data_IF_712318243387
#
_entry.id   IF_712318243387
#
_cell.length_a   1.000
_cell.length_b   1.000
_cell.length_c   1.000
_cell.angle_alpha   90.00
_cell.angle_beta   90.00
_cell.angle_gamma   90.00
#
_symmetry.space_group_name_H-M   'P 1'
#
loop_
_entity.id
_entity.type
_entity.pdbx_description
1 polymer ?
#
# COMPACT_ATOMS: atom_id res chain seq x y z
N UNK A 1 -11.52 40.15 35.41
CA UNK A 1 -9.99 39.97 35.38
C UNK A 1 -10.02 38.63 33.80
N UNK A 2 -9.39 39.85 33.02
CA UNK A 2 -9.15 38.85 31.87
C UNK A 2 -7.95 38.71 31.47
N UNK A 3 -7.51 37.64 31.50
CA UNK A 3 -5.59 37.10 31.01
C UNK A 3 -5.44 36.82 29.74
N UNK A 4 -5.12 38.25 29.11
CA UNK A 4 -5.13 37.81 27.79
C UNK A 4 -3.55 36.60 27.57
N UNK A 5 -4.02 36.03 26.39
CA UNK A 5 -2.35 35.23 26.30
C UNK A 5 -2.07 35.58 24.58
N UNK A 6 -1.02 36.08 24.87
CA UNK A 6 -0.18 36.24 23.82
C UNK A 6 -0.15 35.30 22.84
N UNK A 7 -0.54 34.98 21.58
CA UNK A 7 0.13 34.04 20.72
C UNK A 7 1.42 35.24 19.94
N UNK A 8 2.71 34.52 20.20
CA UNK A 8 3.40 34.64 19.43
C UNK A 8 3.70 34.12 18.01
N UNK A 9 3.46 34.92 17.51
CA UNK A 9 3.60 34.13 15.66
C UNK A 9 5.23 34.35 15.62
N UNK A 10 5.89 33.36 15.71
CA UNK A 10 7.22 32.96 14.97
C UNK A 10 7.27 33.22 13.28
N UNK A 11 7.61 34.70 12.84
CA UNK A 11 8.05 35.10 11.62
C UNK A 11 9.27 34.76 11.09
N UNK A 12 9.06 33.33 10.37
CA UNK A 12 10.39 33.05 9.22
C UNK A 12 10.52 33.52 8.30
N UNK A 13 11.30 34.95 8.29
CA UNK A 13 11.41 36.11 6.69
C UNK A 13 12.83 34.98 5.90
N UNK A 14 11.53 34.28 5.04
CA UNK A 14 13.01 33.94 4.12
C UNK A 14 13.38 34.70 3.24
N UNK A 15 14.48 35.10 3.34
CA UNK A 15 15.35 35.98 2.25
C UNK A 15 15.29 35.35 1.08
N UNK A 16 14.52 35.38 -0.30
CA UNK A 16 14.47 35.13 -1.20
C UNK A 16 15.47 36.19 -2.06
N UNK A 17 16.91 35.47 -1.99
CA UNK A 17 17.60 35.82 -3.03
C UNK A 17 17.12 35.76 -4.98
N UNK A 18 16.81 36.94 -4.97
CA UNK A 18 16.80 36.51 -6.76
C UNK A 18 18.01 36.20 -7.25
N UNK A 19 17.60 34.75 -7.53
CA UNK A 19 19.17 34.36 -8.67
C UNK A 19 18.62 34.67 -10.27
N UNK A 20 19.47 34.90 -10.74
CA UNK A 20 19.26 35.49 -12.76
C UNK A 20 18.94 34.28 -12.86
N UNK A 21 17.31 34.19 -13.44
CA UNK A 21 16.77 32.93 -13.96
C UNK A 21 17.59 32.59 -15.43
N UNK A 22 18.22 31.14 -15.47
CA UNK A 22 18.44 30.70 -16.31
C UNK A 22 17.25 30.42 -17.14
N UNK A 23 17.37 30.49 -18.58
CA UNK A 23 16.55 29.90 -19.33
C UNK A 23 15.77 29.23 -19.08
N UNK A 24 14.56 28.51 -18.52
CA UNK A 24 13.60 28.07 -18.30
C UNK A 24 14.01 26.69 -19.51
N UNK A 25 14.66 25.58 -18.95
CA UNK A 25 14.36 24.43 -19.22
C UNK A 25 13.17 23.82 -19.63
N UNK A 26 12.95 23.61 -21.26
CA UNK A 26 11.32 22.98 -21.17
C UNK A 26 11.37 22.15 -20.52
N UNK A 27 10.12 22.48 -19.67
CA UNK A 27 9.53 21.03 -18.56
C UNK A 27 9.36 19.66 -19.17
N UNK A 28 10.11 18.94 -18.46
CA UNK A 28 10.21 17.63 -19.85
C UNK A 28 9.67 16.50 -18.97
N UNK A 29 8.64 16.35 -19.55
CA UNK A 29 7.20 15.49 -19.00
C UNK A 29 7.44 14.01 -19.66
N UNK A 30 8.00 12.98 -18.97
CA UNK A 30 7.87 11.64 -19.45
C UNK A 30 6.66 10.93 -19.16
N UNK A 31 6.28 10.34 -20.16
CA UNK A 31 5.23 9.71 -20.13
C UNK A 31 5.65 8.05 -20.40
N UNK A 32 4.55 7.14 -19.63
CA UNK A 32 4.64 5.80 -19.45
C UNK A 32 3.24 4.97 -19.37
N UNK A 33 3.23 3.92 -20.03
CA UNK A 33 2.21 3.01 -19.69
C UNK A 33 2.50 1.36 -18.88
N UNK A 34 1.91 1.28 -18.32
CA UNK A 34 1.97 -0.07 -17.66
C UNK A 34 1.01 -0.87 -18.20
N UNK A 35 0.44 -2.16 -17.96
CA UNK A 35 -0.55 -2.59 -18.05
C UNK A 35 -0.47 -4.51 -17.88
N UNK A 36 -1.49 -4.73 -16.87
CA UNK A 36 -1.27 -5.92 -15.87
C UNK A 36 -2.65 -6.80 -16.38
N UNK A 37 -2.92 -7.96 -17.24
CA UNK A 37 -3.67 -8.62 -17.44
C UNK A 37 -3.55 -9.95 -17.04
N UNK A 38 -4.50 -10.54 -16.28
CA UNK A 38 -4.80 -11.46 -15.60
C UNK A 38 -5.61 -12.88 -16.51
N UNK A 39 -5.90 -14.01 -16.45
CA UNK A 39 -6.23 -14.82 -16.96
C UNK A 39 -6.16 -16.12 -15.57
N UNK A 40 -7.41 -17.04 -15.49
CA UNK A 40 -7.62 -17.82 -14.44
C UNK A 40 -8.58 -18.53 -13.42
N UNK A 41 -8.53 -19.43 -12.97
CA UNK A 41 -9.24 -20.57 -12.07
C UNK A 41 -9.43 -20.71 -10.80
N UNK A 42 -10.34 -20.72 -10.07
CA UNK A 42 -10.42 -21.19 -8.65
C UNK A 42 -11.75 -22.15 -8.41
N UNK A 43 -11.51 -22.80 -7.15
CA UNK A 43 -12.75 -24.01 -7.00
C UNK A 43 -13.35 -23.15 -5.97
N UNK A 44 -13.46 -21.75 -5.19
CA UNK A 44 -14.19 -20.81 -4.49
C UNK A 44 -15.00 -20.02 -5.64
N UNK A 45 -16.43 -20.14 -5.49
CA UNK A 45 -17.57 -19.74 -5.65
C UNK A 45 -17.28 -17.83 -6.27
N UNK A 46 -18.02 -17.18 -7.04
CA UNK A 46 -17.75 -15.87 -7.13
C UNK A 46 -17.49 -14.66 -6.07
N UNK A 47 -18.41 -15.16 -5.24
CA UNK A 47 -18.95 -14.27 -3.94
C UNK A 47 -17.14 -14.31 -3.17
N UNK A 48 -17.00 -15.72 -2.48
CA UNK A 48 -15.78 -16.14 -2.15
C UNK A 48 -14.50 -15.64 -2.83
N UNK A 49 -14.43 -16.23 -4.64
CA UNK A 49 -13.26 -15.23 -5.22
C UNK A 49 -13.19 -13.58 -4.85
N UNK A 50 -14.26 -13.13 -4.54
CA UNK A 50 -13.85 -11.45 -4.50
C UNK A 50 -13.60 -11.27 -2.46
N UNK A 51 -14.24 -12.15 -1.46
CA UNK A 51 -13.23 -12.27 -0.40
C UNK A 51 -11.87 -12.48 -0.39
N UNK A 52 -11.74 -13.24 -1.30
CA UNK A 52 -10.33 -14.15 -1.07
C UNK A 52 -9.46 -13.33 -2.10
N UNK A 53 -10.25 -12.42 -2.88
CA UNK A 53 -8.77 -11.81 -3.93
C UNK A 53 -9.83 -10.34 -3.70
N UNK A 54 -9.06 -9.24 -2.56
CA UNK A 54 -9.89 -8.16 -2.26
C UNK A 54 -8.98 -7.30 -2.82
N UNK A 55 -8.00 -7.39 -3.35
CA UNK A 55 -7.21 -6.25 -3.84
C UNK A 55 -8.22 -5.68 -4.99
N UNK A 56 -7.90 -4.32 -5.16
CA UNK A 56 -8.69 -3.57 -6.33
C UNK A 56 -7.99 -3.96 -7.46
N UNK A 57 -6.61 -4.15 -7.60
CA UNK A 57 -6.16 -4.74 -8.58
C UNK A 57 -5.91 -6.16 -8.55
N UNK A 58 -6.51 -7.06 -7.89
CA UNK A 58 -6.71 -8.59 -7.70
C UNK A 58 -7.34 -9.13 -8.73
N UNK A 59 -6.67 -10.48 -9.10
CA UNK A 59 -7.95 -11.23 -10.00
C UNK A 59 -8.76 -11.20 -9.73
N UNK A 60 -10.01 -11.18 -9.29
CA UNK A 60 -11.35 -11.46 -8.40
C UNK A 60 -12.39 -11.89 -9.39
N UNK A 61 -12.18 -12.41 -10.68
CA UNK A 61 -13.16 -13.46 -11.11
C UNK A 61 -11.94 -14.50 -11.92
N UNK A 62 -12.95 -15.44 -11.57
CA UNK A 62 -12.66 -16.68 -13.38
C UNK A 62 -12.61 -16.39 -14.37
N UNK A 63 -11.94 -16.23 -15.33
CA UNK A 63 -11.36 -16.09 -16.86
C UNK A 63 -9.95 -14.80 -17.25
N UNK A 64 -10.93 -13.70 -17.37
CA UNK A 64 -10.13 -12.85 -17.65
C UNK A 64 -10.17 -11.80 -17.15
N UNK A 65 -9.08 -11.11 -16.54
CA UNK A 65 -9.26 -9.61 -15.95
C UNK A 65 -8.36 -8.75 -16.52
N UNK A 66 -8.45 -7.32 -16.31
CA UNK A 66 -7.49 -6.29 -16.49
C UNK A 66 -7.27 -5.64 -15.39
N UNK A 67 -6.37 -6.09 -14.79
CA UNK A 67 -6.34 -5.76 -13.16
C UNK A 67 -5.97 -4.24 -13.26
N UNK A 68 -4.74 -3.72 -14.00
CA UNK A 68 -4.44 -2.54 -14.29
C UNK A 68 -4.36 -2.13 -15.54
N UNK A 69 -4.37 -0.86 -16.06
CA UNK A 69 -3.73 -0.27 -17.07
C UNK A 69 -3.64 1.15 -16.55
N UNK A 70 -2.35 1.47 -16.18
CA UNK A 70 -1.75 2.33 -15.67
C UNK A 70 -1.02 3.97 -16.91
N UNK A 71 -1.26 4.37 -16.67
CA UNK A 71 -0.87 5.89 -16.93
C UNK A 71 -0.18 7.13 -16.38
N UNK A 72 1.38 7.05 -16.87
CA UNK A 72 1.98 7.18 -15.40
C UNK A 72 2.53 8.81 -15.83
N UNK A 73 2.93 10.25 -15.78
CA UNK A 73 3.37 11.03 -16.12
C UNK A 73 4.22 11.74 -14.91
N UNK A 74 5.52 11.99 -14.92
CA UNK A 74 6.39 12.41 -14.18
C UNK A 74 7.80 13.10 -15.19
N UNK A 75 7.83 14.32 -14.26
CA UNK A 75 8.75 15.42 -14.52
C UNK A 75 8.64 16.09 -13.75
N UNK A 76 10.48 17.69 -13.82
CA UNK A 76 10.58 18.51 -13.33
C UNK A 76 9.69 19.31 -13.46
N UNK A 77 9.21 20.48 -13.02
CA UNK A 77 8.11 21.58 -12.58
C UNK A 77 8.97 22.61 -12.57
N UNK A 78 9.61 22.90 -11.89
CA UNK A 78 10.75 23.71 -11.80
C UNK A 78 12.00 23.17 -11.10
N UNK A 79 13.11 24.17 -10.77
CA UNK A 79 14.19 23.36 -9.96
C UNK A 79 13.98 22.65 -8.73
N UNK A 80 13.12 23.20 -8.15
CA UNK A 80 12.52 23.04 -6.73
C UNK A 80 12.02 21.46 -7.08
N UNK A 81 11.13 21.61 -7.70
CA UNK A 81 10.04 20.61 -7.56
C UNK A 81 9.54 19.42 -8.78
N UNK A 82 9.46 17.93 -8.42
CA UNK A 82 9.06 17.15 -9.50
C UNK A 82 7.61 16.99 -9.46
N UNK A 83 6.88 16.53 -10.28
CA UNK A 83 5.61 16.30 -10.36
C UNK A 83 5.71 14.98 -10.75
N UNK A 84 4.44 14.30 -9.79
CA UNK A 84 4.37 12.97 -10.82
C UNK A 84 2.67 12.46 -10.48
N UNK A 85 2.15 11.80 -11.56
CA UNK A 85 0.70 11.89 -11.59
C UNK A 85 0.51 9.95 -12.09
N UNK A 86 -0.45 9.32 -11.57
CA UNK A 86 -0.87 8.05 -12.48
C UNK A 86 -1.75 8.09 -12.00
N UNK A 87 -2.92 7.82 -13.43
CA UNK A 87 -4.01 7.53 -13.64
C UNK A 87 -4.37 5.72 -14.64
N UNK A 88 -5.37 5.30 -13.17
CA UNK A 88 -5.68 3.71 -13.25
C UNK A 88 -6.89 3.66 -14.12
N UNK A 89 -6.91 2.89 -15.43
CA UNK A 89 -7.75 1.66 -15.77
C UNK A 89 -8.19 0.82 -15.51
N UNK A 90 -9.05 0.64 -15.43
CA UNK A 90 -9.55 -1.33 -14.65
C UNK A 90 -10.81 -1.53 -15.18
N UNK A 91 -11.33 -2.36 -15.61
CA UNK A 91 -12.84 -3.16 -16.11
C UNK A 91 -13.26 -3.83 -14.48
N UNK A 92 -14.25 -3.24 -14.36
CA UNK A 92 -15.12 -4.17 -13.37
C UNK A 92 -15.36 -5.42 -13.62
N UNK A 93 -16.58 -6.12 -12.95
CA UNK A 93 -17.06 -7.52 -13.23
C UNK A 93 -18.79 -7.18 -14.09
N UNK A 94 -18.84 -5.83 -13.65
CA UNK A 94 -19.97 -5.54 -14.91
C UNK A 94 -19.65 -5.37 -16.55
N UNK A 95 -18.09 -5.33 -16.50
CA UNK A 95 -17.63 -5.09 -17.81
C UNK A 95 -17.29 -3.36 -17.93
N UNK A 96 -18.21 -2.73 -17.40
CA UNK A 96 -17.71 -1.22 -17.07
C UNK A 96 -16.24 -0.51 -17.24
N UNK A 97 -15.66 0.31 -17.55
CA UNK A 97 -13.99 0.79 -17.37
C UNK A 97 -14.50 1.84 -16.54
N UNK A 98 -13.66 2.09 -15.02
CA UNK A 98 -13.48 2.83 -14.00
C UNK A 98 -12.04 3.30 -14.65
N UNK A 99 -12.02 4.60 -14.26
CA UNK A 99 -10.70 5.81 -14.01
C UNK A 99 -10.48 6.41 -12.71
N UNK A 100 -9.55 6.08 -12.14
CA UNK A 100 -9.14 6.20 -10.92
C UNK A 100 -7.55 7.27 -11.00
N UNK A 101 -8.04 8.51 -10.16
CA UNK A 101 -7.06 8.96 -9.80
C UNK A 101 -6.13 8.57 -8.93
N UNK A 102 -4.99 7.72 -9.31
CA UNK A 102 -4.31 6.87 -8.07
C UNK A 102 -2.99 7.72 -7.17
N UNK A 103 -2.58 8.62 -8.02
CA UNK A 103 -1.40 9.62 -7.03
C UNK A 103 -1.80 10.79 -7.85
N UNK A 104 -1.11 11.52 -7.47
CA UNK A 104 -1.32 13.34 -7.65
C UNK A 104 -0.07 13.44 -6.92
N UNK A 105 1.18 14.07 -7.08
CA UNK A 105 1.81 14.86 -6.08
C UNK A 105 2.82 15.54 -6.96
N UNK A 106 3.54 16.63 -5.91
CA UNK A 106 4.77 17.27 -5.81
C UNK A 106 5.79 17.26 -4.79
N UNK A 107 6.82 16.39 -5.40
CA UNK A 107 8.12 16.60 -4.39
C UNK A 107 8.96 17.58 -4.45
N UNK A 108 9.49 18.00 -3.43
CA UNK A 108 11.04 19.04 -3.16
C UNK A 108 12.71 18.80 -3.59
N UNK A 109 12.85 18.69 -4.24
CA UNK A 109 14.36 18.32 -5.08
C UNK A 109 15.50 18.34 -4.42
N UNK A 110 15.73 19.30 -3.47
CA UNK A 110 17.43 19.79 -2.68
C UNK A 110 16.60 21.10 -1.66
N UNK A 111 16.06 20.40 -0.43
CA UNK A 111 16.47 21.25 0.48
C UNK A 111 17.47 20.64 1.74
N UNK A 112 17.69 21.85 2.35
CA UNK A 112 19.01 21.25 3.04
C UNK A 112 18.95 20.26 4.27
N UNK A 113 20.03 19.77 4.45
CA UNK A 113 20.29 18.79 5.81
C UNK A 113 19.65 17.27 5.30
N UNK A 114 19.28 17.20 4.45
CA UNK A 114 18.52 16.03 3.94
C UNK A 114 16.93 15.57 3.64
N UNK A 115 16.37 16.67 4.36
CA UNK A 115 14.60 16.62 4.03
C UNK A 115 13.85 16.85 2.40
N UNK A 116 13.10 16.52 2.67
CA UNK A 116 12.49 16.18 1.45
C UNK A 116 10.35 16.38 1.74
N UNK A 117 9.74 17.20 1.27
CA UNK A 117 8.32 17.54 1.85
C UNK A 117 7.37 17.08 0.20
N UNK A 118 6.88 16.04 0.26
CA UNK A 118 5.51 15.71 -0.71
C UNK A 118 4.37 16.39 -0.18
N UNK A 119 3.88 16.06 -1.13
CA UNK A 119 2.31 16.77 -0.86
C UNK A 119 1.28 16.84 -2.26
N UNK A 120 -0.01 16.25 -1.91
CA UNK A 120 -1.05 15.72 -2.58
C UNK A 120 -1.65 14.13 -2.64
N UNK A 121 -1.96 13.80 -3.41
CA UNK A 121 -2.56 12.47 -3.32
C UNK A 121 -1.54 11.40 -3.45
N UNK A 122 -1.28 10.22 -2.81
CA UNK A 122 -0.09 9.62 -2.46
C UNK A 122 -0.26 8.15 -1.36
N UNK A 123 0.39 7.69 -1.95
CA UNK A 123 0.18 5.76 -1.54
C UNK A 123 0.98 6.62 -0.22
N UNK A 124 0.69 6.51 1.70
CA UNK A 124 1.29 6.08 2.44
C UNK A 124 2.80 5.39 2.88
N UNK A 125 3.65 6.31 3.44
CA UNK A 125 4.82 5.73 3.24
C UNK A 125 4.23 4.60 4.48
N UNK A 126 3.83 3.50 4.76
CA UNK A 126 3.50 3.04 5.35
C UNK A 126 3.65 1.20 5.24
N UNK A 127 4.93 1.21 6.29
CA UNK A 127 5.15 -0.16 5.63
C UNK A 127 5.96 -0.41 4.46
N UNK A 128 6.97 -1.33 3.81
CA UNK A 128 7.17 -1.43 2.29
C UNK A 128 6.39 -1.98 1.57
N UNK A 129 5.74 -2.80 1.58
CA UNK A 129 4.38 -3.12 0.54
C UNK A 129 3.40 -2.22 -0.06
N UNK A 130 2.87 -1.11 0.90
CA UNK A 130 1.92 -0.25 0.94
C UNK A 130 2.53 1.34 -0.27
N UNK A 131 3.30 1.57 -0.11
CA UNK A 131 3.70 2.71 -1.46
C UNK A 131 4.06 1.89 -2.60
N UNK A 132 3.68 0.56 -3.35
CA UNK A 132 4.27 -0.22 -4.43
C UNK A 132 2.93 -0.41 -5.19
N UNK A 133 2.63 -0.28 -6.42
CA UNK A 133 2.25 -0.19 -7.21
C UNK A 133 1.95 -1.55 -8.27
N UNK A 134 0.90 -1.95 -8.25
CA UNK A 134 0.80 -3.55 -8.74
C UNK A 134 1.81 -4.07 -9.44
N UNK A 135 2.88 -3.44 -10.15
CA UNK A 135 3.66 -3.84 -11.69
C UNK A 135 5.05 -3.95 -10.94
N UNK A 136 4.85 -3.49 -9.55
CA UNK A 136 6.22 -3.64 -9.33
C UNK A 136 6.24 -5.15 -7.76
N UNK A 137 5.16 -5.45 -7.43
CA UNK A 137 4.72 -6.54 -6.78
C UNK A 137 5.79 -7.66 -7.52
N UNK A 138 5.72 -8.85 -6.24
CA UNK A 138 5.77 -9.78 -6.64
C UNK A 138 5.27 -11.15 -7.10
N UNK A 139 4.00 -11.14 -6.27
CA UNK A 139 3.02 -11.82 -6.75
C UNK A 139 2.02 -11.30 -7.38
N UNK A 140 1.11 -11.36 -7.91
CA UNK A 140 -0.32 -11.64 -8.87
C UNK A 140 -1.29 -10.40 -7.91
N UNK A 141 -1.09 -11.08 -6.64
CA UNK A 141 -2.20 -10.66 -5.77
C UNK A 141 -1.63 -9.40 -4.58
N UNK A 142 -2.16 -8.99 -4.01
CA UNK A 142 -2.31 -8.31 -2.96
C UNK A 142 -1.35 -8.98 -1.86
N UNK A 143 -0.96 -8.27 -0.65
CA UNK A 143 -0.95 -9.15 0.52
C UNK A 143 -2.66 -9.45 1.26
N UNK A 144 -2.83 -10.16 2.02
CA UNK A 144 -4.01 -10.43 2.51
C UNK A 144 -3.97 -9.00 3.81
N UNK A 145 -2.49 -9.17 4.52
CA UNK A 145 -2.59 -8.13 5.68
C UNK A 145 -2.98 -6.88 5.00
N UNK A 146 -2.09 -6.27 3.89
CA UNK A 146 -2.55 -5.10 3.36
C UNK A 146 -3.64 -4.81 3.12
N UNK A 147 -4.53 -5.72 2.43
CA UNK A 147 -6.29 -5.37 1.82
C UNK A 147 -6.48 -5.52 3.29
N UNK A 148 -6.33 -6.15 4.34
CA UNK A 148 -7.27 -6.24 5.33
C UNK A 148 -7.08 -4.85 6.62
N UNK A 149 -5.69 -4.39 6.33
CA UNK A 149 -5.56 -3.34 7.37
C UNK A 149 -5.63 -2.03 6.61
N UNK A 150 -5.04 -1.98 5.24
CA UNK A 150 -5.21 -0.74 4.46
C UNK A 150 -6.04 -0.20 3.25
N UNK A 151 -6.90 -1.62 3.22
CA UNK A 151 -8.04 -1.89 2.04
C UNK A 151 -7.53 -2.24 0.68
N UNK A 152 -8.39 -2.19 0.08
CA UNK A 152 -8.37 -3.06 -1.03
C UNK A 152 -7.33 -2.31 -2.22
N UNK A 153 -7.38 -1.07 -2.43
CA UNK A 153 -6.58 0.18 -2.76
C UNK A 153 -5.26 0.39 -1.94
N UNK A 154 -4.90 -0.14 -1.11
CA UNK A 154 -3.39 0.56 0.04
C UNK A 154 -4.38 1.47 0.53
N UNK A 155 -3.38 1.94 1.57
CA UNK A 155 -3.83 3.03 2.23
C UNK A 155 -3.20 4.75 1.12
N UNK A 156 -4.16 5.24 1.05
CA UNK A 156 -3.21 6.66 0.08
C UNK A 156 -4.52 7.19 0.19
N UNK A 157 -3.70 8.85 0.75
CA UNK A 157 -4.67 10.11 0.51
C UNK A 157 -4.57 11.21 0.51
N UNK A 158 -4.87 12.22 0.53
CA UNK A 158 -4.43 13.77 -0.13
C UNK A 158 -4.05 13.93 1.51
N UNK A 159 -2.55 14.73 1.21
CA UNK A 159 -2.17 15.38 2.77
C UNK A 159 -0.57 15.85 2.02
N UNK A 160 0.26 15.45 3.14
CA UNK A 160 1.35 15.91 3.00
C UNK A 160 2.57 14.98 3.75
N UNK A 161 4.04 14.97 3.58
CA UNK A 161 4.69 13.94 4.15
C UNK A 161 6.48 14.96 3.98
N UNK A 162 6.91 14.83 4.71
CA UNK A 162 8.08 14.84 5.46
C UNK A 162 8.91 14.08 5.47
N UNK A 163 10.06 13.87 4.78
CA UNK A 163 11.11 13.00 4.96
C UNK A 163 12.44 13.39 5.38
N UNK A 164 13.18 13.24 6.63
CA UNK A 164 14.14 13.23 7.05
C UNK A 164 15.19 12.28 6.69
N UNK A 165 16.34 12.08 5.92
CA UNK A 165 17.23 11.22 5.53
C UNK A 165 18.51 11.54 6.75
N UNK A 166 18.68 10.82 7.92
CA UNK A 166 19.69 11.55 8.86
C UNK A 166 21.35 11.23 8.27
N UNK A 167 22.08 12.33 8.74
CA UNK A 167 23.52 11.97 8.40
C UNK A 167 24.28 11.18 8.82
N UNK A 168 23.73 9.63 9.15
CA UNK A 168 24.72 8.65 9.94
C UNK A 168 25.24 8.22 8.58
N UNK A 169 26.23 7.49 9.33
CA UNK A 169 27.30 6.03 8.08
C UNK A 169 26.44 5.52 7.67
N UNK A 170 25.20 5.07 7.83
CA UNK A 170 24.52 3.84 7.15
C UNK A 170 23.03 4.55 7.15
N UNK A 171 21.93 4.51 6.17
CA UNK A 171 20.97 4.64 5.55
C UNK A 171 20.15 4.70 7.16
N UNK A 172 19.52 5.86 6.80
CA UNK A 172 18.47 5.98 8.20
C UNK A 172 17.54 6.94 7.96
N UNK A 173 15.84 7.04 7.68
CA UNK A 173 15.40 7.94 6.96
C UNK A 173 13.87 7.59 8.11
N UNK A 174 13.77 8.72 8.52
CA UNK A 174 12.37 9.77 9.56
C UNK A 174 11.14 10.07 8.07
N UNK A 175 10.25 9.27 8.28
CA UNK A 175 9.27 10.10 7.51
C UNK A 175 7.84 10.29 8.17
N UNK A 176 7.05 11.13 8.40
CA UNK A 176 5.95 11.90 9.10
C UNK A 176 5.26 12.66 8.21
N UNK A 177 3.75 12.37 8.32
CA UNK A 177 2.84 12.62 7.50
C UNK A 177 1.58 12.87 8.15
N UNK A 178 0.71 13.67 7.53
CA UNK A 178 -0.41 14.13 7.93
C UNK A 178 -1.35 14.73 6.58
N UNK A 179 -2.50 13.89 6.98
CA UNK A 179 -3.28 13.31 5.91
C UNK A 179 -5.26 13.80 5.92
N UNK A 180 -5.71 13.82 5.44
CA UNK A 180 -7.45 13.54 5.45
C UNK A 180 -7.23 12.36 5.77
N UNK A 181 -8.11 11.94 6.76
CA UNK A 181 -8.55 10.90 7.26
C UNK A 181 -10.11 10.12 6.57
N UNK A 182 -10.59 10.58 5.71
CA UNK A 182 -11.56 10.75 5.05
C UNK A 182 -11.33 10.11 3.31
N UNK A 183 -12.10 9.19 3.01
CA UNK A 183 -12.47 8.83 1.57
C UNK A 183 -12.34 7.43 0.70
N UNK A 184 -12.08 6.82 0.16
CA UNK A 184 -12.88 5.17 -0.43
C UNK A 184 -11.16 4.81 -0.48
N UNK A 185 -10.35 5.42 -0.08
CA UNK A 185 -8.91 4.59 0.18
C UNK A 185 -8.17 4.59 1.62
N UNK A 186 -9.35 5.29 2.85
CA UNK A 186 -9.21 5.21 3.95
C UNK A 186 -9.16 4.31 4.90
N UNK A 187 -9.49 2.53 4.32
CA UNK A 187 -10.22 1.64 4.36
C UNK A 187 -10.76 1.30 6.54
N UNK A 188 -9.43 2.15 7.27
CA UNK A 188 -9.64 1.61 8.80
C UNK A 188 -9.70 3.09 9.06
N UNK A 189 -9.95 4.07 8.85
CA UNK A 189 -10.69 5.16 8.86
C UNK A 189 -11.89 5.75 8.73
N UNK A 190 -12.12 6.57 7.94
CA UNK A 190 -13.30 7.46 7.88
C UNK A 190 -13.52 7.00 6.22
N UNK A 191 -13.99 6.03 6.20
CA UNK A 191 -14.19 5.19 5.09
C UNK A 191 -16.06 4.94 4.75
N UNK A 192 -16.87 5.48 3.81
CA UNK A 192 -18.10 5.58 3.64
C UNK A 192 -18.55 4.43 2.78
N UNK A 193 -17.62 3.99 1.68
CA UNK A 193 -18.33 3.00 1.30
C UNK A 193 -18.35 1.32 1.65
N UNK A 194 -17.03 1.57 2.22
CA UNK A 194 -16.76 -0.15 2.74
C UNK A 194 -15.81 0.23 4.11
N UNK A 195 -16.52 0.25 5.23
CA UNK A 195 -15.67 0.44 5.97
C UNK A 195 -15.65 -0.90 6.94
N UNK A 196 -15.00 -1.01 7.48
CA UNK A 196 -14.60 -2.37 8.29
C UNK A 196 -15.28 -3.09 9.18
N UNK A 197 -16.19 -2.57 10.03
CA UNK A 197 -17.42 -2.43 10.62
C UNK A 197 -18.58 -2.09 10.21
N UNK A 198 -18.67 -0.67 10.55
CA UNK A 198 -20.25 -0.05 10.38
C UNK A 198 -19.82 1.18 10.23
N UNK A 199 -20.62 2.23 9.72
CA UNK A 199 -20.67 3.59 9.68
C UNK A 199 -21.63 3.96 9.78
N UNK A 200 -21.36 5.06 11.44
CA UNK A 200 -22.14 5.93 11.93
C UNK A 200 -22.08 7.38 11.91
N UNK A 201 -21.10 7.55 11.26
CA UNK A 201 -20.53 9.27 11.26
C UNK A 201 -20.39 9.53 9.77
N UNK A 202 -21.11 10.46 9.15
CA UNK A 202 -21.18 11.29 8.37
C UNK A 202 -19.76 11.67 7.73
N UNK A 203 -19.37 11.26 7.02
CA UNK A 203 -17.79 12.11 6.26
C UNK A 203 -17.89 13.14 6.11
N UNK A 204 -17.20 13.84 7.45
CA UNK A 204 -17.22 15.35 8.29
C UNK A 204 -16.22 15.67 7.30
N UNK A 205 -16.48 16.95 7.00
CA UNK A 205 -15.60 17.89 6.31
C UNK A 205 -14.40 17.67 7.41
N UNK A 206 -13.24 18.01 7.30
CA UNK A 206 -11.84 18.29 8.26
C UNK A 206 -12.36 20.06 9.56
N UNK A 207 -12.79 19.79 10.67
CA UNK A 207 -12.99 20.88 11.63
C UNK A 207 -11.98 21.20 12.59
N UNK A 208 -11.42 19.64 12.57
CA UNK A 208 -9.65 20.53 13.89
C UNK A 208 -8.86 19.40 13.41
N UNK A 209 -7.42 19.70 13.93
CA UNK A 209 -6.38 18.64 13.93
C UNK A 209 -6.61 16.96 14.34
N UNK A 210 -7.92 16.99 15.45
CA UNK A 210 -8.66 15.72 15.40
C UNK A 210 -9.07 14.38 14.00
N UNK A 211 -9.53 15.35 13.21
CA UNK A 211 -10.22 14.87 12.16
C UNK A 211 -9.06 14.07 11.11
N UNK A 212 -7.86 14.67 11.37
CA UNK A 212 -6.36 14.39 10.39
C UNK A 212 -5.87 12.60 10.86
N UNK A 213 -5.63 12.42 9.50
CA UNK A 213 -4.71 11.07 9.93
C UNK A 213 -2.81 11.56 10.48
N UNK A 214 -2.74 10.70 11.05
CA UNK A 214 -0.96 10.87 11.36
C UNK A 214 -0.36 9.78 11.32
N UNK A 215 0.62 9.86 10.24
CA UNK A 215 2.02 8.84 9.78
C UNK A 215 3.42 9.19 10.18
N UNK A 216 3.98 7.82 11.19
CA UNK A 216 5.22 8.25 11.62
C UNK A 216 5.87 6.69 11.02
N UNK A 217 7.11 6.76 10.20
CA UNK A 217 7.91 5.63 9.71
C UNK A 217 9.45 6.23 10.05
N UNK A 218 10.41 5.07 10.54
CA UNK A 218 11.14 5.13 10.81
C UNK A 218 11.85 3.37 9.62
N UNK A 219 12.88 3.90 8.72
CA UNK A 219 13.45 3.05 7.95
C UNK A 219 14.95 3.41 8.24
N UNK A 220 15.36 1.72 8.28
CA UNK A 220 16.72 1.81 8.08
C UNK A 220 17.55 1.13 7.13
N UNK A 221 18.53 0.85 6.74
CA UNK A 221 19.27 -0.36 5.75
C UNK A 221 21.11 -0.60 6.35
N UNK A 222 21.02 -1.53 6.44
CA UNK A 222 22.21 -2.40 6.86
C UNK A 222 23.13 -3.37 6.06
N UNK A 223 24.08 -2.96 5.10
CA UNK A 223 24.60 -3.74 4.22
C UNK A 223 25.81 -4.64 4.84
N UNK A 224 25.71 -5.92 4.71
CA UNK A 224 26.69 -7.05 5.46
C UNK A 224 27.94 -7.05 4.09
N UNK A 225 28.57 -6.72 3.73
CA UNK A 225 29.71 -6.86 2.85
C UNK A 225 29.08 -6.21 1.90
N UNK A 226 29.54 -6.79 0.77
CA UNK A 226 28.98 -6.23 -0.65
C UNK A 226 28.31 -7.17 -1.57
N UNK A 227 27.58 -8.05 -0.92
CA UNK A 227 26.15 -9.29 -1.39
C UNK A 227 25.22 -9.02 -1.03
N UNK A 228 25.10 -9.02 0.26
CA UNK A 228 23.56 -8.65 1.18
C UNK A 228 23.47 -7.40 2.12
N UNK A 229 22.20 -7.05 1.64
CA UNK A 229 22.03 -5.78 2.37
C UNK A 229 20.29 -6.20 3.31
N UNK A 230 20.00 -5.21 4.38
CA UNK A 230 19.07 -5.39 5.07
C UNK A 230 18.47 -4.02 4.43
N UNK A 231 16.98 -3.90 4.49
CA UNK A 231 16.05 -3.04 4.90
C UNK A 231 15.10 -3.77 6.10
N UNK A 232 15.34 -2.71 7.56
CA UNK A 232 13.87 -2.64 8.52
C UNK A 232 13.93 -1.65 8.44
N UNK A 233 11.77 -1.58 9.23
CA UNK A 233 11.22 -0.57 8.96
C UNK A 233 10.57 -0.73 9.77
N UNK A 234 9.46 0.34 10.89
CA UNK A 234 8.74 0.57 11.46
C UNK A 234 7.93 1.69 11.48
N UNK A 235 6.66 1.62 11.59
CA UNK A 235 5.35 2.71 10.83
C UNK A 235 4.52 2.27 11.70
N UNK A 236 3.83 3.63 12.29
CA UNK A 236 2.38 3.66 12.85
C UNK A 236 1.43 4.73 12.06
N UNK A 237 0.15 4.61 12.00
CA UNK A 237 -0.60 5.67 11.73
C UNK A 237 -2.15 5.57 12.51
N UNK A 238 -2.47 6.65 12.88
CA UNK A 238 -3.57 7.17 13.67
C UNK A 238 -4.29 7.94 12.79
N UNK A 239 -5.72 7.74 13.42
CA UNK A 239 -7.03 8.89 13.07
C UNK A 239 -7.94 8.70 13.27
N UNK A 240 -9.23 8.88 13.11
CA UNK A 240 -10.45 8.78 13.09
C UNK A 240 -11.19 7.64 12.55
N UNK A 241 -12.23 7.24 12.76
CA UNK A 241 -13.04 6.18 12.06
C UNK A 241 -14.40 6.37 11.84
N UNK A 242 -14.70 5.59 11.30
CA UNK A 242 -16.24 5.70 10.93
C UNK A 242 -17.56 5.45 11.84
N UNK A 243 -17.19 4.57 12.77
CA UNK A 243 -17.94 4.41 13.81
C UNK A 243 -18.74 5.25 14.57
N UNK A 244 -18.31 6.64 14.90
CA UNK A 244 -18.63 7.28 15.78
C UNK A 244 -17.59 8.71 16.37
N UNK A 245 -18.22 9.85 16.94
CA UNK A 245 -17.41 10.81 17.71
C UNK A 245 -15.67 10.20 18.47
N UNK A 246 -14.87 10.81 18.44
CA UNK A 246 -13.96 10.57 19.26
C UNK A 246 -13.45 8.57 19.50
N UNK A 247 -14.11 8.11 18.05
CA UNK A 247 -13.53 6.16 17.85
C UNK A 247 -12.08 6.82 16.80
N UNK A 248 -11.03 6.19 17.28
CA UNK A 248 -10.24 5.69 16.17
C UNK A 248 -9.47 4.88 16.29
N UNK A 249 -8.65 4.81 14.85
CA UNK A 249 -8.07 3.33 14.54
C UNK A 249 -6.78 4.09 14.63
N UNK A 250 -5.37 3.14 15.11
CA UNK A 250 -3.93 2.91 15.10
C UNK A 250 -3.53 1.35 14.48
N UNK A 251 -2.65 1.51 13.63
CA UNK A 251 -2.12 0.51 12.92
C UNK A 251 -0.47 0.64 13.12
N UNK A 252 0.07 -0.19 13.54
CA UNK A 252 1.23 -0.33 14.28
C UNK A 252 1.77 -1.38 13.00
N UNK A 253 3.07 -1.28 12.44
CA UNK A 253 3.84 -2.14 11.35
C UNK A 253 5.14 -2.07 11.52
N UNK A 254 5.51 -3.23 11.36
CA UNK A 254 7.21 -3.54 11.26
C UNK A 254 7.14 -4.24 9.90
N UNK A 255 8.35 -4.00 9.10
CA UNK A 255 8.63 -4.83 7.85
C UNK A 255 10.58 -4.77 8.10
N UNK A 256 10.07 -5.59 7.17
CA UNK A 256 11.94 -6.45 7.14
C UNK A 256 12.11 -7.37 5.83
N UNK A 257 13.21 -6.26 4.29
CA UNK A 257 13.62 -6.75 3.85
C UNK A 257 15.42 -7.13 3.52
N UNK A 258 15.02 -8.44 3.04
CA UNK A 258 16.82 -8.71 2.64
C UNK A 258 17.15 -9.67 1.60
N UNK A 259 17.99 -8.73 0.77
CA UNK A 259 18.77 -9.05 -0.57
C UNK A 259 19.52 -9.75 -0.39
N UNK A 260 20.24 -10.94 -1.19
CA UNK A 260 21.63 -11.32 -1.22
C UNK A 260 21.62 -11.54 -2.80
N UNK A 261 22.66 -10.61 -3.21
CA UNK A 261 23.18 -11.36 -4.87
C UNK A 261 24.91 -11.36 -4.99
N UNK A 262 25.13 -12.29 -5.82
CA UNK A 262 26.61 -12.36 -5.44
C UNK A 262 27.33 -11.36 -6.33
N UNK A 263 29.06 -10.35 -5.73
CA UNK A 263 29.28 -9.31 -6.53
C UNK A 263 30.02 -10.07 -8.07
N UNK A 264 29.96 -11.18 -8.24
CA UNK A 264 30.20 -11.52 -9.69
C UNK A 264 28.87 -12.21 -9.84
N UNK A 265 27.91 -11.50 -10.84
CA UNK A 265 26.61 -11.94 -11.38
C UNK A 265 26.39 -11.74 -12.88
N UNK A 266 25.49 -12.49 -13.51
CA UNK A 266 25.03 -12.15 -14.51
C UNK A 266 23.76 -11.42 -15.13
N UNK A 267 24.09 -9.92 -15.12
CA UNK A 267 22.90 -9.29 -15.50
C UNK A 267 21.77 -9.06 -13.87
N UNK A 268 22.23 -9.47 -13.07
CA UNK A 268 21.75 -9.13 -11.57
C UNK A 268 21.51 -10.44 -11.33
N UNK A 269 21.38 -11.91 -12.01
CA UNK A 269 21.22 -13.13 -11.54
C UNK A 269 22.31 -13.49 -10.64
N UNK A 270 22.73 -14.70 -9.85
CA UNK A 270 21.13 -15.06 -9.63
C UNK A 270 20.93 -14.07 -8.41
N UNK A 271 20.31 -14.38 -7.87
CA UNK A 271 19.48 -13.15 -6.47
C UNK A 271 18.74 -13.93 -5.31
N UNK A 272 18.52 -13.90 -4.39
CA UNK A 272 17.70 -14.34 -2.99
C UNK A 272 16.84 -12.69 -2.42
N UNK A 273 15.74 -13.19 -2.25
CA UNK A 273 14.84 -11.67 -1.99
C UNK A 273 14.25 -12.17 -0.78
N UNK A 274 14.19 -11.85 0.41
CA UNK A 274 13.34 -11.97 1.65
C UNK A 274 12.60 -10.88 1.92
N UNK A 275 11.26 -10.89 1.81
CA UNK A 275 10.40 -9.76 2.37
C UNK A 275 9.39 -10.38 3.42
N UNK A 276 8.98 -9.58 4.57
CA UNK A 276 7.72 -9.69 5.14
C UNK A 276 7.68 -8.15 5.91
N UNK A 277 5.93 -8.12 6.77
CA UNK A 277 5.67 -7.12 7.15
C UNK A 277 4.71 -8.22 8.44
N UNK A 278 4.99 -7.56 9.41
CA UNK A 278 3.76 -7.99 10.53
C UNK A 278 3.28 -6.53 10.46
N UNK A 279 1.77 -6.47 10.69
CA UNK A 279 0.59 -5.46 10.95
C UNK A 279 0.06 -5.83 12.58
N UNK A 280 -0.34 -5.10 12.89
CA UNK A 280 -1.34 -4.75 14.00
C UNK A 280 -2.45 -3.57 13.88
N UNK A 281 -3.45 -4.06 14.12
CA UNK A 281 -4.70 -2.69 14.72
C UNK A 281 -5.07 -2.59 15.52
N UNK A 282 -5.29 -1.59 16.07
CA UNK A 282 -6.29 -1.21 17.32
C UNK A 282 -7.23 -0.55 16.65
N UNK A 283 -8.76 -0.70 16.67
CA UNK A 283 -9.97 -0.37 16.76
C UNK A 283 -10.98 0.00 17.53
N UNK A 284 -11.12 0.97 18.15
CA UNK A 284 -12.19 1.47 18.70
C UNK A 284 -13.57 2.03 18.13
N UNK A 285 -14.53 1.34 18.53
CA UNK A 285 -15.56 0.94 18.37
C UNK A 285 -16.57 2.15 19.29
N UNK A 286 -17.30 2.71 18.47
CA UNK A 286 -18.10 3.75 19.33
C UNK A 286 -19.36 2.97 19.80
N UNK A 287 -20.00 3.19 20.38
CA UNK A 287 -21.79 2.62 20.30
C UNK A 287 -22.54 3.20 19.48
N UNK A 288 -23.36 2.39 18.39
CA UNK A 288 -24.24 2.96 17.65
C UNK A 288 -25.22 1.58 16.75
N UNK A 289 -24.99 2.01 15.98
CA UNK A 289 -26.10 1.00 15.01
C UNK A 289 -26.18 1.04 13.57
N UNK A 290 -25.94 -0.43 12.69
CA UNK A 290 -25.72 -0.15 11.60
C UNK A 290 -27.00 -0.10 10.64
N UNK A 291 -26.86 0.39 9.35
CA UNK A 291 -28.43 0.48 8.64
C UNK A 291 -29.12 -0.58 8.45
N UNK A 292 -28.92 -2.09 9.06
CA UNK A 292 -29.65 -2.86 9.32
C UNK A 292 -30.31 -3.02 10.90
N UNK A 293 -30.12 -1.62 11.52
CA UNK A 293 -30.36 -1.60 13.03
C UNK A 293 -29.62 -2.82 14.24
N UNK A 294 -28.73 -3.14 13.94
CA UNK A 294 -27.73 -4.37 14.63
C UNK A 294 -27.07 -3.09 15.69
N UNK A 295 -27.23 -2.95 16.71
CA UNK A 295 -26.77 -2.56 18.06
C UNK A 295 -24.81 -2.91 18.83
N UNK A 296 -24.45 -1.86 18.60
CA UNK A 296 -22.95 -2.02 18.91
C UNK A 296 -22.59 -1.23 20.12
N UNK A 297 -21.78 -2.07 21.11
CA UNK A 297 -21.17 -1.11 22.08
C UNK A 297 -19.57 -0.45 21.75
N UNK A 298 -19.60 0.10 22.75
CA UNK A 298 -18.25 0.51 22.52
C UNK A 298 -17.10 -0.72 22.91
N UNK A 299 -16.08 -0.36 22.04
CA UNK A 299 -15.28 -2.09 22.00
C UNK A 299 -13.66 -1.26 21.75
N UNK A 300 -12.92 -2.07 21.77
CA UNK A 300 -11.77 -1.97 21.52
C UNK A 300 -11.34 -3.23 21.10
N UNK A 301 -11.04 -3.05 19.68
CA UNK A 301 -11.01 -4.57 18.87
C UNK A 301 -9.80 -4.80 18.64
N UNK A 302 -8.87 -5.76 18.98
CA UNK A 302 -7.72 -5.97 18.28
C UNK A 302 -6.97 -7.13 17.08
N UNK A 303 -6.87 -6.70 16.02
CA UNK A 303 -6.57 -7.34 14.63
C UNK A 303 -4.76 -7.45 14.70
N UNK A 304 -4.43 -8.52 14.04
CA UNK A 304 -3.12 -8.70 13.61
C UNK A 304 -2.98 -9.92 12.03
N UNK A 305 -2.27 -9.29 11.56
CA UNK A 305 -1.88 -10.45 10.51
C UNK A 305 -0.30 -10.05 10.08
N UNK A 306 0.16 -10.75 9.26
CA UNK A 306 1.90 -10.86 8.33
C UNK A 306 1.35 -11.54 7.22
N UNK A 307 2.36 -11.55 6.63
CA UNK A 307 3.17 -11.83 5.27
C UNK A 307 4.59 -12.16 5.39
N UNK A 308 5.17 -13.38 5.41
CA UNK A 308 6.91 -13.46 4.75
C UNK A 308 7.08 -14.18 3.10
N UNK A 309 7.77 -13.84 2.50
CA UNK A 309 8.08 -14.01 0.89
C UNK A 309 9.48 -14.32 0.95
N UNK A 310 9.48 -15.40 0.11
CA UNK A 310 11.15 -15.48 -0.52
C UNK A 310 10.88 -15.46 -2.40
N UNK A 311 12.03 -14.83 -2.86
CA UNK A 311 11.84 -14.69 -4.37
C UNK A 311 13.06 -15.17 -4.85
N UNK A 312 13.82 -16.10 -5.29
CA UNK A 312 15.01 -16.70 -5.74
C UNK A 312 15.01 -16.50 -7.57
N UNK A 313 15.69 -15.34 -7.89
CA UNK A 313 16.27 -15.74 -9.19
C UNK A 313 17.05 -16.66 -9.30
N UNK A 314 16.55 -17.78 -10.16
CA UNK A 314 17.90 -18.79 -9.82
C UNK A 314 18.54 -18.98 -11.46
N UNK A 315 18.11 -18.29 -12.03
CA UNK A 315 18.39 -18.37 -13.51
C UNK A 315 18.06 -16.88 -14.37
N UNK A 316 19.16 -16.27 -15.35
CA UNK A 316 18.95 -15.33 -15.97
C UNK A 316 17.11 -14.99 -16.95
N UNK A 317 16.57 -14.02 -16.65
CA UNK A 317 15.14 -14.06 -16.86
C UNK A 317 13.79 -14.85 -15.99
N UNK A 318 14.53 -15.70 -14.76
CA UNK A 318 13.54 -16.81 -14.27
C UNK A 318 13.69 -16.57 -12.61
N UNK A 319 12.37 -16.03 -12.49
CA UNK A 319 12.34 -16.55 -10.65
C UNK A 319 11.35 -17.37 -10.06
N UNK A 320 11.56 -17.89 -8.98
CA UNK A 320 10.42 -18.97 -8.19
C UNK A 320 10.09 -17.73 -6.83
N UNK A 321 8.97 -17.83 -6.61
CA UNK A 321 8.61 -17.55 -5.42
C UNK A 321 7.58 -18.48 -4.37
N UNK A 322 7.62 -17.99 -3.00
CA UNK A 322 6.96 -18.13 -2.60
C UNK A 322 6.30 -17.65 -0.90
N UNK A 323 5.33 -17.54 -0.81
CA UNK A 323 4.47 -16.53 0.21
C UNK A 323 3.32 -17.28 1.40
N UNK A 324 3.51 -17.08 2.04
CA UNK A 324 2.98 -17.02 3.49
C UNK A 324 2.49 -16.14 4.24
N UNK A 325 0.69 -16.05 3.96
CA UNK A 325 0.45 -15.04 5.12
C UNK A 325 -0.78 -15.55 5.70
N UNK A 326 -0.91 -14.74 6.82
CA UNK A 326 -1.90 -15.30 8.26
C UNK A 326 -2.41 -14.42 8.78
N UNK A 327 -3.43 -14.06 8.81
CA UNK A 327 -4.75 -12.92 9.59
C UNK A 327 -5.46 -13.15 10.76
N UNK A 328 -5.55 -12.23 11.54
CA UNK A 328 -7.01 -12.64 12.72
C UNK A 328 -7.27 -11.76 13.46
N UNK A 329 -7.73 -12.05 14.25
CA UNK A 329 -8.08 -11.22 16.13
C UNK A 329 -9.33 -11.30 16.50
N UNK A 330 -9.75 -10.20 17.21
CA UNK A 330 -10.87 -9.67 17.54
C UNK A 330 -11.96 -9.87 16.38
N UNK A 331 -11.73 -8.82 15.41
CA UNK A 331 -12.90 -8.53 14.13
C UNK A 331 -13.01 -9.86 13.89
N UNK A 332 -12.14 -11.11 13.64
CA UNK A 332 -12.69 -12.45 12.99
C UNK A 332 -13.78 -13.05 13.89
N UNK A 333 -13.99 -12.92 14.80
CA UNK A 333 -14.90 -13.31 16.16
C UNK A 333 -16.24 -12.68 16.03
N UNK A 334 -16.30 -11.63 15.82
CA UNK A 334 -17.71 -9.85 15.85
C UNK A 334 -17.66 -10.09 14.73
N UNK A 335 -17.27 -10.19 13.76
CA UNK A 335 -17.72 -10.35 12.04
C UNK A 335 -18.07 -11.16 11.51
N UNK A 336 -19.34 -11.64 11.08
CA UNK A 336 -19.48 -12.94 10.20
C UNK A 336 -19.24 -12.54 9.06
N UNK A 337 -18.22 -12.05 8.18
CA UNK A 337 -17.61 -11.63 7.23
C UNK A 337 -16.30 -12.63 6.68
N UNK A 338 -16.29 -13.12 5.34
CA UNK A 338 -15.40 -13.76 5.12
C UNK A 338 -14.14 -13.01 5.19
N UNK A 339 -13.99 -11.52 4.78
CA UNK A 339 -12.74 -10.35 4.79
C UNK A 339 -12.21 -10.58 6.30
N UNK A 340 -12.81 -10.69 7.46
CA UNK A 340 -12.65 -9.94 8.58
C UNK A 340 -12.27 -11.30 9.57
N UNK A 341 -13.06 -12.54 9.00
CA UNK A 341 -12.03 -13.72 9.12
C UNK A 341 -11.20 -14.23 9.44
N UNK A 342 -10.50 -15.22 10.76
CA UNK A 342 -9.51 -15.46 10.57
C UNK A 342 -8.53 -16.60 9.20
N UNK A 343 -8.05 -15.91 8.54
CA UNK A 343 -6.92 -16.49 7.16
C UNK A 343 -5.92 -16.52 6.80
N UNK A 344 -5.56 -18.04 6.34
CA UNK A 344 -3.79 -18.46 6.11
C UNK A 344 -4.19 -18.31 4.45
N UNK A 345 -3.23 -18.20 3.87
CA UNK A 345 -2.94 -18.60 2.61
C UNK A 345 -1.23 -18.95 1.91
N UNK A 346 -0.98 -19.78 1.13
CA UNK A 346 0.15 -20.19 1.12
C UNK A 346 0.14 -20.12 -0.42
N UNK A 347 0.89 -19.07 -0.90
CA UNK A 347 1.28 -18.81 -2.68
C UNK A 347 2.47 -19.16 -3.37
N UNK A 348 2.62 -19.83 -4.50
CA UNK A 348 3.90 -20.11 -5.43
C UNK A 348 3.69 -19.19 -6.25
N UNK A 349 4.85 -18.99 -7.10
CA UNK A 349 4.53 -18.17 -8.06
C UNK A 349 5.76 -18.26 -9.09
N UNK A 350 6.12 -18.60 -10.33
CA UNK A 350 7.01 -18.70 -11.03
C UNK A 350 7.51 -17.71 -11.94
N UNK A 351 8.37 -16.57 -12.22
CA UNK A 351 7.69 -15.35 -13.24
C UNK A 351 8.99 -15.56 -14.45
N UNK A 352 8.78 -15.35 -15.49
CA UNK A 352 9.52 -15.41 -16.70
C UNK A 352 9.48 -14.02 -17.17
N UNK A 353 11.01 -13.10 -17.26
CA UNK A 353 11.33 -12.01 -18.12
C UNK A 353 11.79 -12.37 -19.30
N UNK A 354 10.63 -12.11 -20.76
CA UNK A 354 10.85 -11.83 -21.98
C UNK A 354 11.52 -10.81 -21.97
N UNK A 355 11.84 -9.54 -21.47
CA UNK A 355 12.45 -8.13 -21.66
C UNK A 355 12.62 -7.40 -20.29
N UNK A 356 12.95 -6.47 -20.32
CA UNK A 356 12.93 -5.66 -18.70
C UNK A 356 11.41 -4.81 -18.99
N UNK A 357 10.94 -4.85 -20.07
CA UNK A 357 9.55 -4.72 -20.23
C UNK A 357 8.19 -5.40 -20.50
N UNK A 358 8.75 -6.62 -19.97
CA UNK A 358 7.62 -7.54 -20.13
C UNK A 358 8.12 -9.04 -19.47
N UNK A 359 6.55 -9.22 -18.45
CA UNK A 359 6.52 -10.48 -17.37
C UNK A 359 5.63 -11.36 -18.11
N UNK A 360 5.71 -12.46 -17.70
CA UNK A 360 4.60 -13.56 -17.71
C UNK A 360 5.21 -14.36 -16.32
N UNK A 361 3.89 -14.39 -15.22
CA UNK A 361 3.74 -14.92 -14.18
C UNK A 361 2.99 -16.25 -13.92
N UNK A 362 2.92 -17.25 -13.19
CA UNK A 362 1.98 -18.48 -12.68
C UNK A 362 1.71 -18.41 -11.54
N UNK A 363 1.25 -18.34 -10.84
CA UNK A 363 0.74 -17.86 -9.61
C UNK A 363 -0.22 -19.43 -9.12
N UNK A 364 -0.07 -19.77 -8.05
CA UNK A 364 -0.88 -20.77 -7.48
C UNK A 364 -1.29 -20.47 -5.83
N UNK A 365 -2.17 -19.99 -5.27
CA UNK A 365 -3.01 -19.49 -4.10
C UNK A 365 -3.55 -21.00 -3.44
N UNK A 366 -3.12 -21.29 -1.95
CA UNK A 366 -4.03 -22.50 -1.45
C UNK A 366 -4.50 -21.50 -0.04
N UNK A 367 -5.72 -21.13 -0.24
CA UNK A 367 -6.50 -20.70 0.78
C UNK A 367 -6.98 -21.41 2.04
N UNK A 368 -6.64 -20.92 3.78
CA UNK A 368 -7.33 -22.12 4.22
C UNK A 368 -8.27 -21.32 4.65
N UNK A 369 -9.56 -21.13 4.88
CA UNK A 369 -10.71 -20.07 5.10
C UNK A 369 -11.52 -20.93 6.45
N UNK A 370 -11.61 -20.34 7.95
CA UNK A 370 -12.37 -20.65 9.07
C UNK A 370 -13.97 -20.54 8.13
N UNK A 371 -14.79 -20.84 7.69
CA UNK A 371 -16.16 -21.07 7.59
C UNK A 371 -17.18 -20.26 8.63
N UNK A 372 -17.83 -19.45 8.22
CA UNK A 372 -19.03 -19.52 8.79
C UNK A 372 -20.01 -20.40 9.55
N UNK A 373 -19.95 -21.71 9.86
CA UNK A 373 -20.17 -22.52 9.85
C UNK A 373 -19.80 -23.62 10.83
N UNK A 374 -18.98 -22.69 11.65
CA UNK A 374 -18.56 -23.55 12.82
C UNK A 374 -16.88 -23.61 12.87
N UNK A 375 -16.33 -23.65 13.78
CA UNK A 375 -14.77 -23.65 13.99
C UNK A 375 -13.97 -25.21 13.98
N UNK A 376 -14.29 -25.97 13.46
CA UNK A 376 -14.67 -27.15 12.67
C UNK A 376 -14.09 -27.40 10.84
N UNK A 377 -14.79 -26.68 10.09
CA UNK A 377 -14.93 -26.27 8.52
C UNK A 377 -14.13 -25.32 8.10
N UNK A 378 -13.01 -25.67 8.00
CA UNK A 378 -11.65 -24.87 6.98
C UNK A 378 -12.07 -25.41 5.76
N UNK A 379 -12.19 -24.76 4.72
CA UNK A 379 -12.31 -25.18 3.04
C UNK A 379 -11.52 -24.75 2.86
N UNK A 380 -10.81 -25.75 1.74
CA UNK A 380 -9.54 -25.26 1.05
C UNK A 380 -9.90 -25.03 -0.43
N UNK A 381 -9.78 -23.83 -0.53
CA UNK A 381 -9.80 -23.11 -1.50
C UNK A 381 -8.23 -23.39 -2.63
N UNK A 382 -8.59 -23.37 -4.01
CA UNK A 382 -7.36 -23.02 -4.64
C UNK A 382 -7.37 -22.23 -5.93
N UNK A 383 -6.43 -21.64 -5.91
CA UNK A 383 -6.56 -21.07 -7.60
C UNK A 383 -5.31 -21.15 -8.28
N UNK A 384 -5.31 -20.64 -9.58
CA UNK A 384 -4.19 -19.96 -10.63
C UNK A 384 -4.90 -19.22 -11.65
N UNK A 385 -3.34 -18.34 -11.28
CA UNK A 385 -3.42 -17.33 -12.30
C UNK A 385 -2.50 -17.47 -13.16
N UNK A 386 -2.28 -16.62 -14.59
CA UNK A 386 -1.70 -16.68 -15.28
C UNK A 386 -1.30 -15.24 -15.48
N UNK A 387 -0.52 -14.10 -15.41
CA UNK A 387 -0.42 -12.94 -15.08
C UNK A 387 0.14 -12.80 -16.48
N UNK A 388 -0.19 -11.44 -17.71
CA UNK A 388 0.91 -10.82 -18.47
C UNK A 388 1.36 -9.05 -18.02
N UNK A 389 2.23 -9.06 -17.94
CA UNK A 389 2.74 -7.51 -18.02
C UNK A 389 3.34 -6.89 -19.00
N UNK A 390 3.19 -5.30 -19.69
CA UNK A 390 3.97 -5.10 -20.19
C UNK A 390 4.22 -3.17 -20.25
N UNK A 391 4.97 -2.86 -20.45
CA UNK A 391 5.61 -1.49 -19.83
C UNK A 391 5.96 -1.04 -21.14
N UNK A 392 5.19 0.47 -21.51
CA UNK A 392 5.68 1.02 -22.46
C UNK A 392 6.45 2.76 -21.83
N UNK A 393 7.29 3.06 -22.36
CA UNK A 393 7.78 4.67 -22.34
C UNK A 393 8.90 4.34 -21.56
N UNK A 394 9.38 5.75 -20.96
CA UNK A 394 10.47 5.96 -20.18
C UNK A 394 10.09 5.32 -18.00
N UNK A 395 9.03 4.12 -17.98
CA UNK A 395 9.00 3.71 -16.78
C UNK A 395 10.36 3.16 -16.47
N UNK A 396 10.70 3.07 -15.75
CA UNK A 396 11.89 2.48 -15.10
C UNK A 396 11.79 0.86 -15.37
N UNK A 397 12.41 0.60 -16.41
CA UNK A 397 12.79 -1.02 -16.33
C UNK A 397 12.92 -1.76 -15.05
N UNK A 398 12.33 -2.87 -15.00
CA UNK A 398 12.59 -3.99 -13.90
C UNK A 398 13.70 -4.18 -13.36
N UNK A 399 14.12 -3.75 -12.23
CA UNK A 399 15.72 -3.49 -11.71
C UNK A 399 15.86 -4.69 -10.36
N UNK A 400 16.73 -5.75 -11.58
CA UNK A 400 17.16 -7.35 -10.99
C UNK A 400 18.28 -6.69 -10.42
#
# INVERSE_FOLDING_TARGET
>A
MRSLFAASALAATFLIRSASAEPARAAYLDLSFDALMTAGLSTADDPLIEALERGDHDPNRRGFTLQNFEITGTGAVDPYFNGEAHLVLKIDRGGETALELEEVFLATTSLPIGLQVKAGQMFEAFGRHNPLHPHAWQFVDQTLVGARFLGPDSLRSLGTEVSWLAPTPWYFLVTGGVFNANGGTTYSFVNEEEPPFYANVEPNAVQGLEDLQYLARLAQNVDFGDEASSTLGASWVHGPNSTGEGATTDIFGVDLYLRWKPVVNEQGWPFVQLQGEWMSRRYTQAAGQDEAGTSFTDAALWDWGYYAQVVWGFQTRFTAGARWEEAGGDSADSAPDAVLSARRRASSVLTYYPSEFSKLRLQYNLDLVSTLAGPDSETNEHSVWLQCEFLLGKHGAHKF
#
